data_IF_759732593043
#
_entry.id   IF_759732593043
#
_cell.length_a   1.000
_cell.length_b   1.000
_cell.length_c   1.000
_cell.angle_alpha   90.00
_cell.angle_beta   90.00
_cell.angle_gamma   90.00
#
_symmetry.space_group_name_H-M   'P 1'
#
loop_
_entity.id
_entity.type
_entity.pdbx_description
1 polymer ?
#
# COMPACT_ATOMS: atom_id res chain seq x y z
N UNK A 1 -8.41 -29.12 3.30
CA UNK A 1 -9.08 -28.21 2.24
C UNK A 1 -8.36 -26.82 2.63
N UNK A 2 -8.48 -26.37 1.27
CA UNK A 2 -7.73 -25.02 1.55
C UNK A 2 -8.97 -24.12 1.53
N UNK A 3 -8.81 -23.16 3.01
CA UNK A 3 -9.32 -22.30 3.14
C UNK A 3 -9.19 -21.07 1.86
N UNK A 4 -10.11 -20.03 2.06
CA UNK A 4 -9.46 -19.14 1.31
C UNK A 4 -8.76 -18.38 2.09
N UNK A 5 -7.45 -17.84 0.46
CA UNK A 5 -6.35 -17.57 0.99
C UNK A 5 -6.46 -15.70 1.40
N UNK A 6 -5.96 -15.39 2.44
CA UNK A 6 -6.27 -14.11 3.09
C UNK A 6 -4.90 -13.21 2.59
N UNK A 7 -4.85 -12.71 2.12
CA UNK A 7 -3.32 -11.90 2.27
C UNK A 7 -3.68 -10.02 2.66
N UNK A 8 -2.45 -9.63 3.23
CA UNK A 8 -2.70 -7.99 3.70
C UNK A 8 -0.97 -7.67 3.28
N UNK A 9 -1.54 -6.55 2.13
CA UNK A 9 -0.42 -5.62 1.80
C UNK A 9 -0.42 -4.33 2.58
N UNK A 10 0.54 -4.03 3.16
CA UNK A 10 0.89 -3.16 3.65
C UNK A 10 1.86 -1.98 3.46
N UNK A 11 1.29 -0.62 4.02
CA UNK A 11 2.03 0.29 3.31
C UNK A 11 1.52 1.76 4.28
N UNK A 12 2.18 2.78 3.86
CA UNK A 12 1.91 4.41 4.68
C UNK A 12 0.73 4.80 3.75
N UNK A 13 0.44 4.53 2.47
CA UNK A 13 -0.54 4.81 1.52
C UNK A 13 -0.62 6.57 1.77
N UNK A 14 0.65 7.24 1.47
CA UNK A 14 0.15 8.76 1.69
C UNK A 14 0.85 9.40 0.74
N UNK A 15 0.28 9.58 -0.44
CA UNK A 15 -1.34 9.14 -0.99
C UNK A 15 -0.89 7.56 -1.72
N UNK A 16 -1.57 7.08 -1.90
CA UNK A 16 -2.01 6.14 -2.91
C UNK A 16 -1.50 6.79 -3.76
N UNK A 17 -1.13 5.68 -4.74
CA UNK A 17 -0.82 5.71 -6.12
C UNK A 17 -0.66 4.63 -7.02
N UNK A 18 -0.58 4.68 -8.22
CA UNK A 18 -0.73 3.52 -9.61
C UNK A 18 0.20 2.60 -9.40
N UNK A 19 1.14 2.61 -8.57
CA UNK A 19 1.99 1.81 -8.43
C UNK A 19 1.20 0.88 -7.21
N UNK A 20 0.87 1.51 -6.20
CA UNK A 20 0.34 0.62 -5.36
C UNK A 20 -1.25 0.01 -5.79
N UNK A 21 -1.65 0.72 -6.53
CA UNK A 21 -2.94 -0.02 -7.61
C UNK A 21 -2.30 -1.34 -8.42
N UNK A 22 -1.49 -0.52 -9.09
CA UNK A 22 -1.67 -2.02 -9.96
C UNK A 22 -0.74 -3.43 -8.92
N UNK A 23 -0.18 -3.38 -7.93
CA UNK A 23 0.15 -4.79 -6.98
C UNK A 23 -1.08 -5.24 -6.48
N UNK A 24 -2.01 -4.61 -6.04
CA UNK A 24 -3.49 -4.44 -5.49
C UNK A 24 -4.26 -5.21 -6.27
N UNK A 25 -4.47 -4.97 -8.01
CA UNK A 25 -5.22 -5.15 -8.57
C UNK A 25 -4.35 -6.78 -9.23
N UNK A 26 -3.27 -7.17 -9.25
CA UNK A 26 -2.37 -7.92 -9.27
C UNK A 26 -2.72 -9.45 -8.07
N UNK A 27 -2.57 -8.72 -7.18
CA UNK A 27 -3.11 -9.72 -5.51
C UNK A 27 -4.89 -10.14 -5.35
N UNK A 28 -5.74 -9.04 -5.68
CA UNK A 28 -7.05 -9.19 -6.11
C UNK A 28 -7.52 -9.99 -7.81
N UNK A 29 -6.58 -10.86 -8.04
CA UNK A 29 -7.00 -12.12 -9.33
C UNK A 29 -6.20 -13.16 -8.52
N UNK A 30 -4.72 -12.90 -7.59
CA UNK A 30 -4.51 -14.26 -7.07
C UNK A 30 -4.78 -14.62 -5.75
N UNK A 31 -5.52 -13.88 -4.82
CA UNK A 31 -5.64 -14.05 -3.76
C UNK A 31 -7.18 -14.37 -3.69
N UNK A 32 -7.87 -15.07 -2.82
CA UNK A 32 -9.75 -14.95 -2.65
C UNK A 32 -9.85 -13.20 -1.76
N UNK A 33 -8.95 -13.07 -0.65
CA UNK A 33 -9.32 -11.92 0.02
C UNK A 33 -8.04 -10.70 -0.10
N UNK A 34 -7.98 -9.64 -0.34
CA UNK A 34 -6.97 -8.66 0.01
C UNK A 34 -6.99 -7.69 0.77
N UNK A 35 -6.38 -7.26 2.24
CA UNK A 35 -6.66 -7.03 3.00
C UNK A 35 -5.68 -5.32 2.61
N UNK A 36 -5.58 -4.26 2.77
CA UNK A 36 -4.86 -2.93 2.39
C UNK A 36 -4.52 -2.52 3.47
N UNK A 37 -3.56 -2.08 4.08
CA UNK A 37 -3.21 -1.66 5.61
C UNK A 37 -2.87 -0.59 5.77
N UNK A 38 -3.40 0.50 5.59
CA UNK A 38 -2.92 1.53 6.15
C UNK A 38 -2.05 1.50 7.95
N UNK A 39 -0.76 1.78 7.30
CA UNK A 39 -0.17 1.51 8.69
C UNK A 39 -0.10 3.02 9.32
N UNK A 40 0.15 3.42 10.22
CA UNK A 40 0.40 4.34 11.16
C UNK A 40 1.89 4.56 11.60
N UNK A 41 2.22 5.73 11.60
CA UNK A 41 3.36 5.98 12.32
C UNK A 41 3.16 6.93 13.37
N UNK A 42 3.05 6.42 14.20
CA UNK A 42 2.60 7.79 15.50
C UNK A 42 3.49 8.64 15.62
N UNK A 43 4.97 8.19 15.37
CA UNK A 43 6.67 9.45 15.73
C UNK A 43 5.83 10.50 14.78
N UNK A 44 5.68 10.35 13.70
CA UNK A 44 5.21 11.40 12.49
C UNK A 44 3.98 11.33 11.80
N UNK A 45 3.65 12.95 11.87
CA UNK A 45 2.37 12.63 11.17
C UNK A 45 2.71 12.28 9.50
N UNK A 46 1.55 12.21 9.42
CA UNK A 46 1.24 12.20 7.22
C UNK A 46 1.75 13.18 6.66
N UNK A 47 1.60 13.30 5.51
CA UNK A 47 1.20 14.59 4.58
C UNK A 47 -0.60 14.58 4.63
N UNK A 48 -0.96 13.37 4.54
CA UNK A 48 -2.73 13.49 4.80
C UNK A 48 -2.90 12.67 5.79
N UNK A 49 -3.96 13.24 6.81
CA UNK A 49 -4.53 12.64 7.74
C UNK A 49 -4.94 11.23 7.69
N UNK A 50 -5.27 10.40 8.52
CA UNK A 50 -5.19 8.89 8.52
C UNK A 50 -6.65 8.81 7.55
N UNK A 51 -7.37 9.68 8.22
CA UNK A 51 -8.86 9.47 7.77
C UNK A 51 -9.46 9.73 6.17
N UNK A 52 -8.30 11.17 5.57
CA UNK A 52 -8.25 11.31 4.77
C UNK A 52 -7.78 10.30 3.58
N UNK A 53 -6.81 9.60 3.95
CA UNK A 53 -5.64 8.75 3.61
C UNK A 53 -6.82 6.87 3.20
N UNK A 54 -7.56 6.44 4.18
CA UNK A 54 -8.47 5.46 4.12
C UNK A 54 -9.32 5.73 3.27
N UNK A 55 -9.85 7.52 3.52
CA UNK A 55 -11.40 7.31 2.47
C UNK A 55 -10.81 7.50 0.85
N UNK A 56 -9.69 7.82 0.63
CA UNK A 56 -9.15 8.32 -0.79
C UNK A 56 -9.08 6.47 -1.29
N UNK A 57 -8.28 5.70 -0.39
CA UNK A 57 -7.97 4.35 -0.21
C UNK A 57 -9.81 3.95 -0.49
N UNK A 58 -10.34 3.79 0.02
CA UNK A 58 -11.82 2.64 0.04
C UNK A 58 -12.29 3.26 -1.39
N UNK A 59 -12.38 4.67 -1.51
CA UNK A 59 -12.94 5.21 -3.15
C UNK A 59 -12.30 4.71 -3.99
N UNK A 60 -10.56 4.69 -4.26
CA UNK A 60 -10.27 3.96 -5.09
C UNK A 60 -10.09 2.92 -5.44
N UNK A 61 -10.34 1.69 -4.45
CA UNK A 61 -10.42 0.28 -4.42
C UNK A 61 -11.67 -0.46 -4.25
N UNK A 62 -12.77 0.89 -4.82
CA UNK A 62 -14.35 0.18 -4.50
C UNK A 62 -14.53 -0.89 -5.92
N UNK A 63 -13.86 -0.50 -7.36
CA UNK A 63 -14.35 -1.57 -8.17
C UNK A 63 -13.48 -3.10 -7.79
N UNK A 64 -12.84 -3.41 -6.80
CA UNK A 64 -12.45 -4.51 -6.72
C UNK A 64 -12.80 -5.34 -5.19
N UNK A 65 -13.56 -6.06 -5.58
CA UNK A 65 -15.17 -6.75 -4.55
C UNK A 65 -14.13 -7.51 -3.55
N UNK A 66 -13.34 -8.06 -3.83
CA UNK A 66 -11.99 -8.71 -2.46
C UNK A 66 -11.60 -8.45 -2.09
N UNK A 67 -11.55 -6.66 -2.08
CA UNK A 67 -10.36 -6.08 -1.37
C UNK A 67 -11.44 -5.21 -0.06
N UNK A 68 -10.65 -4.78 0.54
CA UNK A 68 -11.19 -3.88 1.91
C UNK A 68 -9.72 -2.99 2.37
N UNK A 69 -9.93 -1.99 2.76
CA UNK A 69 -9.07 -1.18 3.39
C UNK A 69 -9.34 -1.17 5.44
N UNK A 70 -7.86 -1.27 5.94
CA UNK A 70 -8.08 -1.48 7.46
C UNK A 70 -6.80 -0.75 7.58
N UNK A 71 -6.65 0.12 8.85
CA UNK A 71 -5.68 0.80 9.19
C UNK A 71 -4.74 -0.58 10.70
N UNK A 72 -4.07 0.13 11.06
CA UNK A 72 -2.68 -0.69 12.02
C UNK A 72 -1.48 0.40 12.19
N UNK A 73 -1.66 -0.26 13.81
CA UNK A 73 -0.39 0.73 14.69
C UNK A 73 0.86 -0.89 14.31
N UNK A 74 1.86 -0.34 14.66
CA UNK A 74 3.13 -0.78 15.01
C UNK A 74 3.60 -2.08 14.09
N UNK A 75 4.06 -3.04 14.35
CA UNK A 75 4.49 -3.78 13.28
C UNK A 75 3.73 -4.53 12.32
N UNK A 76 4.20 -4.31 11.06
CA UNK A 76 2.98 -5.48 10.11
C UNK A 76 2.94 -6.76 10.40
N UNK A 77 3.79 -7.53 11.09
CA UNK A 77 3.28 -9.08 11.52
C UNK A 77 2.10 -9.03 12.48
N UNK A 78 2.33 -8.01 13.66
CA UNK A 78 1.11 -7.64 14.54
C UNK A 78 -0.48 -7.76 14.09
N UNK A 79 -0.65 -6.70 12.89
CA UNK A 79 -1.49 -6.77 11.86
C UNK A 79 -1.83 -8.02 10.92
N UNK A 80 -0.75 -8.77 10.27
CA UNK A 80 -1.47 -9.77 9.76
C UNK A 80 -2.02 -11.09 10.91
N UNK A 81 -1.32 -11.07 12.03
CA UNK A 81 -2.14 -11.80 12.87
C UNK A 81 -3.54 -11.33 13.44
N UNK A 82 -3.67 -10.14 13.86
CA UNK A 82 -4.86 -9.57 13.94
C UNK A 82 -5.86 -9.67 12.97
N UNK A 83 -5.81 -9.38 11.70
CA UNK A 83 -7.05 -9.41 10.31
C UNK A 83 -6.38 -10.89 9.80
N UNK A 84 -5.60 -12.34 10.42
CA UNK A 84 -6.20 -13.28 10.28
C UNK A 84 -5.29 -13.66 8.93
N UNK A 85 -4.20 -12.69 8.21
CA UNK A 85 -4.16 -12.67 7.24
C UNK A 85 -2.89 -14.07 6.96
N UNK A 86 -2.85 -15.05 5.81
CA UNK A 86 -2.42 -16.09 5.52
C UNK A 86 -0.49 -15.55 5.13
N UNK A 87 -0.44 -14.42 4.36
CA UNK A 87 0.63 -14.08 4.22
C UNK A 87 0.45 -12.76 3.60
N UNK A 88 1.77 -12.22 3.74
CA UNK A 88 2.46 -10.44 3.66
C UNK A 88 2.66 -10.00 2.24
N UNK A 89 1.97 -9.71 1.06
CA UNK A 89 2.32 -9.40 0.64
C UNK A 89 3.08 -7.35 0.33
N UNK A 90 3.77 -8.00 -0.34
CA UNK A 90 5.18 -6.99 -0.87
C UNK A 90 5.27 -6.62 -2.11
N UNK A 91 5.32 -5.36 -2.69
CA UNK A 91 5.26 -4.61 -4.17
C UNK A 91 7.25 -4.69 -3.89
N UNK A 92 7.96 -5.03 -5.63
CA UNK A 92 8.82 -4.58 -5.46
C UNK A 92 8.76 -3.71 -6.82
N UNK A 93 10.10 -2.98 -6.94
CA UNK A 93 10.20 -1.78 -7.97
C UNK A 93 11.62 -2.08 -8.78
N UNK A 94 12.46 -2.44 -7.60
CA UNK A 94 13.92 -1.67 -7.90
C UNK A 94 14.73 -2.91 -6.99
N UNK A 95 16.12 -3.69 -7.91
CA UNK A 95 17.19 -4.11 -6.91
C UNK A 95 17.15 -4.10 -5.41
N UNK A 96 17.25 -3.02 -5.06
CA UNK A 96 17.88 -2.40 -3.65
C UNK A 96 16.23 -2.46 -3.16
N UNK A 97 14.56 -2.01 -3.84
CA UNK A 97 13.76 -2.75 -2.81
C UNK A 97 13.67 -3.73 -2.18
N UNK A 98 14.12 -4.97 -3.37
CA UNK A 98 14.61 -6.23 -3.30
C UNK A 98 15.29 -6.59 -2.03
N UNK A 99 16.62 -6.25 -1.54
CA UNK A 99 17.62 -6.44 -0.70
C UNK A 99 16.44 -5.74 0.45
N UNK A 100 16.16 -4.52 0.91
CA UNK A 100 15.45 -4.22 2.18
C UNK A 100 13.99 -5.03 2.26
N UNK A 101 13.95 -5.42 1.36
CA UNK A 101 12.28 -6.25 1.43
C UNK A 101 12.66 -7.45 2.12
N UNK A 102 13.59 -8.62 1.22
CA UNK A 102 13.81 -9.41 1.80
C UNK A 102 14.14 -9.94 3.56
N UNK A 103 14.94 -9.00 3.97
CA UNK A 103 15.91 -8.98 5.02
C UNK A 103 14.45 -8.95 5.60
N UNK A 104 13.71 -7.64 5.82
CA UNK A 104 12.46 -7.57 6.32
C UNK A 104 11.66 -9.05 6.40
N UNK A 105 11.38 -9.51 5.41
CA UNK A 105 10.34 -10.94 5.33
C UNK A 105 11.21 -11.90 5.71
N UNK A 106 12.84 -11.96 5.65
CA UNK A 106 13.15 -13.11 6.70
C UNK A 106 13.21 -12.47 8.11
N UNK A 107 13.49 -11.95 8.55
CA UNK A 107 12.80 -11.68 10.22
C UNK A 107 11.95 -11.77 10.54
N UNK A 108 10.64 -11.15 9.94
CA UNK A 108 9.56 -11.48 9.68
C UNK A 108 9.15 -12.76 10.10
N UNK A 109 9.67 -13.91 9.28
CA UNK A 109 9.62 -15.27 9.46
C UNK A 109 10.11 -15.92 10.09
N UNK A 110 11.07 -15.49 10.92
CA UNK A 110 12.30 -15.86 12.09
C UNK A 110 11.21 -15.39 13.60
N UNK A 111 10.86 -14.43 13.55
CA UNK A 111 9.96 -14.08 15.05
C UNK A 111 8.26 -14.46 14.97
N UNK A 112 7.60 -14.61 13.62
CA UNK A 112 6.30 -14.70 13.60
C UNK A 112 6.19 -16.16 12.77
N UNK A 113 6.82 -16.60 11.93
CA UNK A 113 6.73 -17.46 10.98
C UNK A 113 5.95 -17.09 9.74
N UNK A 114 5.69 -15.43 9.63
CA UNK A 114 4.74 -15.06 8.67
C UNK A 114 5.49 -14.86 7.42
N UNK A 115 5.06 -15.70 5.97
CA UNK A 115 5.35 -15.72 5.43
C UNK A 115 5.04 -14.44 4.18
N UNK A 116 6.12 -14.03 3.27
CA UNK A 116 5.38 -12.73 2.54
C UNK A 116 5.94 -12.94 0.87
N UNK A 117 5.10 -12.77 -0.07
CA UNK A 117 4.66 -12.85 -1.33
C UNK A 117 5.31 -11.70 -1.97
N UNK A 118 6.18 -12.02 -2.95
CA UNK A 118 6.97 -10.39 -3.48
C UNK A 118 6.04 -10.38 -4.59
N UNK A 119 5.37 -9.37 -5.53
CA UNK A 119 4.86 -9.00 -6.57
C UNK A 119 5.42 -7.79 -7.13
N UNK A 120 6.60 -8.34 -8.54
CA UNK A 120 6.93 -7.40 -8.99
C UNK A 120 5.73 -6.38 -10.27
N UNK A 121 6.71 -5.04 -9.71
CA UNK A 121 5.75 -3.86 -10.52
C UNK A 121 6.23 -3.78 -12.16
N UNK A 122 5.15 -3.53 -12.80
CA UNK A 122 5.55 -3.48 -14.05
C UNK A 122 6.74 -2.34 -14.34
N UNK A 123 7.56 -2.86 -15.17
CA UNK A 123 8.52 -1.57 -15.78
C UNK A 123 8.09 -0.06 -15.82
N UNK A 124 6.73 0.08 -16.22
CA UNK A 124 6.51 1.53 -16.54
C UNK A 124 6.36 2.14 -15.24
N UNK A 125 6.05 1.44 -13.92
CA UNK A 125 5.68 2.28 -12.74
C UNK A 125 6.52 2.15 -11.89
N UNK A 126 7.72 1.67 -11.80
CA UNK A 126 8.75 1.76 -10.95
C UNK A 126 9.47 2.98 -10.43
N UNK A 127 9.55 4.04 -11.26
CA UNK A 127 9.85 5.18 -10.61
C UNK A 127 8.73 5.98 -9.89
N UNK A 128 7.66 5.53 -9.97
CA UNK A 128 6.11 5.99 -8.72
C UNK A 128 6.63 5.73 -7.50
N UNK A 129 6.45 6.77 -6.70
CA UNK A 129 6.55 6.63 -5.03
C UNK A 129 5.77 8.46 -4.95
N UNK A 130 5.24 7.60 -3.47
CA UNK A 130 4.76 8.54 -2.55
C UNK A 130 5.23 10.20 -2.45
N UNK A 131 6.87 9.44 -2.01
CA UNK A 131 7.67 10.66 -1.57
C UNK A 131 7.87 11.70 -2.29
N UNK A 132 7.77 11.45 -3.90
CA UNK A 132 7.82 12.48 -4.94
C UNK A 132 7.24 13.12 -5.31
N UNK A 133 5.48 12.18 -5.41
CA UNK A 133 4.10 12.67 -5.85
C UNK A 133 3.93 13.73 -4.84
N UNK A 134 4.49 13.63 -3.24
CA UNK A 134 3.94 14.84 -2.75
C UNK A 134 5.23 16.01 -2.64
N UNK A 135 6.40 15.91 -3.16
CA UNK A 135 7.28 16.62 -3.14
C UNK A 135 6.72 17.38 -4.59
N UNK A 136 6.36 17.16 -5.48
CA UNK A 136 6.07 17.54 -6.68
C UNK A 136 4.97 18.41 -6.90
N UNK A 137 3.65 17.75 -5.89
CA UNK A 137 2.52 18.48 -6.05
C UNK A 137 2.30 19.28 -5.11
N UNK A 138 3.51 19.41 -4.29
CA UNK A 138 4.02 20.97 -3.46
C UNK A 138 4.25 21.87 -4.29
N UNK A 139 5.21 21.49 -5.10
CA UNK A 139 5.54 22.57 -6.22
C UNK A 139 4.85 22.95 -7.12
N UNK A 140 3.52 22.40 -7.09
CA UNK A 140 2.62 23.11 -7.86
C UNK A 140 2.52 22.13 -9.23
N UNK A 141 3.25 21.41 -9.48
CA UNK A 141 3.15 20.21 -10.77
C UNK A 141 1.86 19.11 -10.85
N UNK A 142 1.38 19.01 -12.33
CA UNK A 142 0.41 18.14 -12.16
C UNK A 142 0.98 16.53 -12.34
N UNK A 143 0.41 16.02 -10.77
CA UNK A 143 0.96 14.26 -10.85
C UNK A 143 -0.83 13.76 -10.83
N UNK A 144 -1.70 14.23 -11.57
CA UNK A 144 -3.06 13.33 -11.85
C UNK A 144 -2.62 12.04 -12.03
N UNK A 145 -2.05 11.93 -13.24
CA UNK A 145 -1.58 10.76 -13.99
C UNK A 145 -0.65 9.71 -13.34
N UNK A 146 -0.43 10.01 -12.03
CA UNK A 146 0.23 8.65 -11.43
C UNK A 146 -0.45 8.37 -10.28
N UNK A 147 -1.85 9.23 -9.90
CA UNK A 147 -2.76 8.89 -8.51
C UNK A 147 -3.94 8.62 -9.42
N UNK A 148 -4.50 7.52 -8.33
CA UNK A 148 -5.86 7.46 -8.87
C UNK A 148 -7.01 8.82 -8.65
N UNK A 149 -7.97 9.04 -8.99
CA UNK A 149 -8.96 9.90 -9.28
C UNK A 149 -9.31 10.67 -7.81
N UNK A 150 -9.45 10.16 -6.60
CA UNK A 150 -9.73 10.47 -5.41
C UNK A 150 -8.64 11.23 -4.70
N UNK A 151 -7.46 10.45 -4.96
CA UNK A 151 -6.25 11.20 -4.49
C UNK A 151 -6.21 12.48 -5.42
N UNK A 152 -6.27 12.62 -6.86
CA UNK A 152 -5.55 13.63 -7.69
C UNK A 152 -6.34 14.89 -7.24
N UNK A 153 -7.68 14.94 -6.62
CA UNK A 153 -8.65 15.95 -6.11
C UNK A 153 -8.14 16.56 -5.27
N UNK A 154 -8.00 15.33 -4.14
CA UNK A 154 -7.43 15.99 -2.83
C UNK A 154 -5.56 16.67 -2.98
N UNK A 155 -5.01 16.19 -3.56
CA UNK A 155 -4.02 16.98 -3.86
C UNK A 155 -4.01 18.23 -4.30
N UNK A 156 -5.28 18.86 -5.46
CA UNK A 156 -5.24 19.60 -5.98
C UNK A 156 -6.11 20.26 -4.93
N UNK A 157 -6.90 20.18 -4.49
CA UNK A 157 -7.39 21.21 -3.05
C UNK A 157 -6.32 21.68 -1.81
N UNK A 158 -5.48 20.73 -1.95
CA UNK A 158 -4.72 20.75 -0.88
C UNK A 158 -3.31 21.68 -1.31
N UNK A 159 -3.08 21.95 -2.65
CA UNK A 159 -2.34 23.12 -3.42
C UNK A 159 -3.20 24.36 -3.68
N UNK A 160 -4.69 24.12 -3.43
CA UNK A 160 -4.97 25.94 -3.52
C UNK A 160 -5.53 26.32 -1.86
N UNK A 161 -4.75 25.61 -1.27
CA UNK A 161 -5.14 26.80 -0.14
C UNK A 161 -3.81 26.97 0.21
#
# INVERSE_FOLDING_TARGET
MSGLSKVLYPGSFDPLHIGHLEIIEIASRLFDEVIVVAMVNLTKPGFFPLDERVAMMEESLAHLPNVRVATSEGLVVDAAEALDADFIVKGLRTPGDFEAEMQMAQMNKAVTGAETVFIPSGNALGFVSSRYIREISTEGRDVSHLVPGPVARALKARAAR
#
